data_IF_282123147859
#
_entry.id   IF_282123147859
#
_cell.length_a   1.000
_cell.length_b   1.000
_cell.length_c   1.000
_cell.angle_alpha   90.00
_cell.angle_beta   90.00
_cell.angle_gamma   90.00
#
_symmetry.space_group_name_H-M   'P 1'
#
loop_
_entity.id
_entity.type
_entity.pdbx_description
1 polymer ?
#
# COMPACT_ATOMS: atom_id res chain seq x y z
N UNK A 1 54.22 17.92 55.80
CA UNK A 1 53.87 17.52 55.46
C UNK A 1 52.81 18.07 54.54
N UNK A 2 52.59 17.51 53.78
CA UNK A 2 51.66 18.24 52.03
C UNK A 2 50.81 17.13 51.76
N UNK A 3 49.98 16.76 51.91
CA UNK A 3 48.63 15.94 51.43
C UNK A 3 48.12 16.86 50.22
N UNK A 4 48.42 15.71 48.83
CA UNK A 4 48.15 16.00 47.46
C UNK A 4 46.72 15.79 47.14
N UNK A 5 45.83 16.27 47.00
CA UNK A 5 44.42 15.98 47.22
C UNK A 5 44.51 15.80 45.36
N UNK A 6 44.06 14.64 44.46
CA UNK A 6 43.29 14.34 43.61
C UNK A 6 42.34 15.12 43.15
N UNK A 7 41.88 15.78 42.39
CA UNK A 7 40.67 15.57 42.13
C UNK A 7 40.28 15.22 40.34
N UNK A 8 39.47 13.76 40.89
CA UNK A 8 39.13 12.60 39.77
C UNK A 8 37.48 13.88 38.97
N UNK A 9 37.86 13.80 38.14
CA UNK A 9 37.09 14.54 37.04
C UNK A 9 36.34 13.40 35.91
N UNK A 10 35.17 13.90 36.77
CA UNK A 10 34.26 12.54 35.86
C UNK A 10 34.00 13.25 34.81
N UNK A 11 34.03 12.97 33.61
CA UNK A 11 33.54 12.89 32.41
C UNK A 11 32.35 12.44 31.69
N UNK A 12 31.13 13.09 32.30
CA UNK A 12 29.40 12.74 31.85
C UNK A 12 29.62 12.55 30.04
N UNK A 13 29.71 11.03 29.37
CA UNK A 13 29.66 10.98 28.62
C UNK A 13 28.18 10.87 28.02
N UNK A 14 27.35 11.90 27.79
CA UNK A 14 25.88 12.22 27.51
C UNK A 14 25.88 11.65 26.00
N UNK A 15 25.53 10.39 26.17
CA UNK A 15 25.05 9.71 24.88
C UNK A 15 23.71 10.44 24.20
N UNK A 16 23.88 11.39 23.28
CA UNK A 16 22.49 12.11 22.37
C UNK A 16 21.87 10.96 21.48
N UNK A 17 21.08 10.08 22.63
CA UNK A 17 19.92 9.13 21.20
C UNK A 17 18.78 10.07 20.86
N UNK A 18 19.72 9.46 19.52
CA UNK A 18 18.65 10.69 18.49
C UNK A 18 17.48 10.01 18.85
N UNK A 19 16.53 11.39 19.20
CA UNK A 19 14.56 10.91 18.69
C UNK A 19 14.56 10.90 17.26
N UNK A 20 14.04 9.64 17.01
CA UNK A 20 13.27 9.82 15.93
C UNK A 20 12.35 10.83 15.39
N UNK A 21 12.81 11.47 13.93
CA UNK A 21 12.03 12.64 13.59
C UNK A 21 10.51 12.08 13.03
N UNK A 22 9.59 12.46 13.38
CA UNK A 22 8.13 11.80 13.03
C UNK A 22 7.71 11.89 11.99
N UNK A 23 8.96 13.23 10.92
CA UNK A 23 8.41 13.86 9.38
C UNK A 23 9.17 12.37 8.72
N UNK A 24 10.44 11.71 9.25
CA UNK A 24 11.13 10.97 8.32
C UNK A 24 10.81 9.69 8.08
N UNK A 25 9.68 9.07 9.13
CA UNK A 25 8.95 7.67 9.26
C UNK A 25 7.68 7.67 8.15
N UNK A 26 7.38 9.10 8.68
CA UNK A 26 5.93 9.20 7.52
C UNK A 26 6.59 9.36 5.75
N UNK A 27 7.59 9.55 5.76
CA UNK A 27 7.73 9.75 4.23
C UNK A 27 8.60 8.47 4.10
N UNK A 28 9.01 7.47 4.65
CA UNK A 28 9.59 6.40 4.54
C UNK A 28 7.76 5.09 4.56
N UNK A 29 7.02 5.86 5.23
CA UNK A 29 6.26 4.64 5.06
C UNK A 29 5.32 4.85 4.07
N UNK A 30 5.01 6.50 3.24
CA UNK A 30 4.21 6.64 1.82
C UNK A 30 5.26 5.85 0.52
N UNK A 31 6.85 5.67 0.91
CA UNK A 31 7.53 5.30 -0.14
C UNK A 31 7.01 4.12 -0.05
N UNK A 32 6.92 3.16 1.37
CA UNK A 32 6.47 1.78 1.24
C UNK A 32 5.63 1.31 0.36
N UNK A 33 4.23 2.24 1.41
CA UNK A 33 2.46 2.34 0.25
C UNK A 33 2.63 2.07 -0.86
N UNK A 34 3.09 3.28 -1.62
CA UNK A 34 3.59 2.83 -3.02
C UNK A 34 4.12 1.76 -3.73
N UNK A 35 5.01 1.41 -3.10
CA UNK A 35 5.69 0.24 -3.52
C UNK A 35 4.64 -0.88 -3.41
N UNK A 36 4.24 -0.89 -2.39
CA UNK A 36 2.75 -2.08 -2.24
C UNK A 36 1.96 -1.93 -2.98
N UNK A 37 1.21 -0.73 -3.82
CA UNK A 37 -0.15 -0.77 -4.54
C UNK A 37 0.98 -1.02 -5.90
N UNK A 38 2.04 -0.62 -5.80
CA UNK A 38 2.52 -1.19 -7.62
C UNK A 38 2.96 -2.99 -7.23
N UNK A 39 3.12 -3.54 -6.13
CA UNK A 39 3.31 -5.11 -5.79
C UNK A 39 1.80 -5.54 -5.85
N UNK A 40 0.75 -4.77 -5.82
CA UNK A 40 -0.71 -5.18 -6.20
C UNK A 40 -1.09 -5.47 -7.49
N UNK A 41 -0.20 -4.19 -8.34
CA UNK A 41 -0.76 -4.36 -9.84
C UNK A 41 0.51 -5.95 -9.87
N UNK A 42 1.46 -5.65 -10.14
CA UNK A 42 2.01 -6.98 -10.51
C UNK A 42 1.63 -8.16 -10.10
N UNK A 43 1.21 -8.49 -9.15
CA UNK A 43 0.12 -9.74 -8.62
C UNK A 43 -0.68 -9.96 -9.32
N UNK A 44 -2.17 -9.04 -9.97
CA UNK A 44 -3.12 -9.11 -10.45
C UNK A 44 -2.43 -9.24 -11.98
N UNK A 45 -1.10 -8.75 -12.52
CA UNK A 45 -1.01 -8.97 -13.86
C UNK A 45 -0.60 -9.97 -14.06
N UNK A 46 0.01 -10.89 -12.94
CA UNK A 46 0.59 -12.16 -13.59
C UNK A 46 0.01 -13.42 -13.19
N UNK A 47 -1.44 -12.69 -12.16
CA UNK A 47 -2.21 -13.74 -11.72
C UNK A 47 -1.30 -14.38 -10.39
N UNK A 48 -0.58 -13.92 -9.49
CA UNK A 48 -0.02 -14.12 -8.29
C UNK A 48 -0.96 -14.01 -7.25
N UNK A 49 -1.67 -15.11 -6.87
CA UNK A 49 -2.64 -15.18 -5.54
C UNK A 49 -2.08 -14.73 -4.55
N UNK A 50 -0.60 -15.77 -4.47
CA UNK A 50 -0.09 -15.98 -3.22
C UNK A 50 0.68 -14.45 -2.82
N UNK A 51 1.48 -13.63 -3.75
CA UNK A 51 1.69 -12.14 -3.81
C UNK A 51 0.58 -11.41 -3.08
N UNK A 52 -0.69 -11.58 -3.34
CA UNK A 52 -1.91 -10.94 -3.36
C UNK A 52 -2.10 -11.25 -1.71
N UNK A 53 -2.84 -12.28 -1.17
CA UNK A 53 -2.50 -12.90 -0.45
C UNK A 53 -2.11 -12.32 1.19
N UNK A 54 -0.43 -12.25 0.74
CA UNK A 54 0.04 -11.67 1.78
C UNK A 54 -0.37 -10.04 2.24
N UNK A 55 -0.66 -9.42 0.94
CA UNK A 55 -0.92 -8.15 1.30
C UNK A 55 -1.86 -7.60 1.73
N UNK A 56 -3.42 -8.53 2.00
CA UNK A 56 -4.74 -8.69 2.57
C UNK A 56 -4.82 -9.49 3.48
N UNK A 57 -5.52 -9.02 4.20
CA UNK A 57 -5.89 -9.62 5.56
C UNK A 57 -7.49 -10.81 5.31
N UNK A 58 -7.59 -11.30 6.15
CA UNK A 58 -8.64 -12.44 5.93
C UNK A 58 -10.28 -11.54 6.47
N UNK A 59 -9.84 -10.01 6.71
CA UNK A 59 -11.26 -9.54 7.22
C UNK A 59 -11.75 -8.65 5.80
N UNK A 60 -10.59 -8.35 4.83
CA UNK A 60 -10.31 -7.44 3.51
C UNK A 60 -11.88 -7.66 2.70
N UNK A 61 -12.03 -6.38 2.89
CA UNK A 61 -13.07 -5.78 1.84
C UNK A 61 -12.91 -5.15 0.29
N UNK A 62 -13.12 -5.84 -0.66
CA UNK A 62 -13.26 -5.25 -1.70
C UNK A 62 -14.69 -4.25 -2.52
N UNK A 63 -14.98 -3.27 -2.86
CA UNK A 63 -16.00 -3.13 -3.90
C UNK A 63 -15.38 -2.56 -4.92
N UNK A 64 -15.65 -3.36 -5.77
CA UNK A 64 -15.55 -2.88 -8.05
C UNK A 64 -16.50 -2.18 -8.26
N UNK A 65 -16.12 -1.75 -9.29
CA UNK A 65 -16.47 -0.57 -10.04
C UNK A 65 -18.28 -0.45 -10.31
N UNK A 66 -18.23 -1.49 -10.50
CA UNK A 66 -19.65 -1.81 -10.88
C UNK A 66 -21.17 -2.06 -9.41
N UNK A 67 -20.70 -1.89 -8.10
CA UNK A 67 -20.75 -2.19 -6.82
C UNK A 67 -20.76 -3.12 -6.34
N UNK A 68 -20.32 -4.61 -6.94
CA UNK A 68 -19.79 -6.00 -6.42
C UNK A 68 -18.89 -5.66 -5.38
N UNK A 69 -19.42 -6.45 -4.18
CA UNK A 69 -18.92 -6.22 -2.73
C UNK A 69 -18.28 -7.68 -2.59
N UNK A 70 -16.67 -8.10 -2.91
CA UNK A 70 -16.02 -9.16 -2.72
C UNK A 70 -15.28 -9.52 -1.11
N UNK A 71 -15.29 -10.79 -0.29
CA UNK A 71 -14.53 -10.68 0.37
C UNK A 71 -12.90 -11.10 0.18
N UNK A 72 -12.02 -11.59 1.01
CA UNK A 72 -10.96 -11.83 0.34
C UNK A 72 -10.81 -13.26 -0.43
N UNK A 73 -11.54 -14.20 -0.19
CA UNK A 73 -11.62 -15.79 -0.51
C UNK A 73 -12.08 -15.33 -2.72
N UNK A 74 -13.35 -14.52 -2.16
CA UNK A 74 -13.57 -14.14 -3.69
C UNK A 74 -12.94 -13.54 -4.63
N UNK A 75 -12.37 -12.24 -3.70
CA UNK A 75 -11.21 -11.93 -4.72
C UNK A 75 -10.14 -12.34 -5.36
N UNK A 76 -9.49 -13.28 -4.37
CA UNK A 76 -8.52 -14.24 -4.75
C UNK A 76 -9.09 -15.16 -5.64
N UNK A 77 -10.15 -15.78 -5.91
CA UNK A 77 -11.16 -16.37 -6.86
C UNK A 77 -11.11 -15.70 -8.25
N UNK A 78 -11.52 -14.46 -8.46
CA UNK A 78 -11.95 -13.50 -9.34
C UNK A 78 -10.38 -13.50 -9.98
N UNK A 79 -9.64 -13.31 -9.48
CA UNK A 79 -8.01 -13.40 -9.79
C UNK A 79 -7.78 -14.55 -10.41
N UNK A 80 -8.12 -15.86 -10.17
CA UNK A 80 -7.86 -16.86 -10.79
C UNK A 80 -8.64 -16.77 -12.52
N UNK A 81 -9.92 -16.36 -12.49
CA UNK A 81 -10.85 -16.30 -13.56
C UNK A 81 -9.87 -16.27 -15.00
N UNK A 82 -9.66 -17.72 -15.53
CA UNK A 82 -8.94 -17.86 -16.89
C UNK A 82 -9.40 -16.59 -18.17
N UNK A 83 -10.80 -16.02 -17.93
CA UNK A 83 -11.82 -15.18 -18.66
C UNK A 83 -11.09 -13.83 -18.68
N UNK A 84 -10.70 -13.13 -17.33
CA UNK A 84 -9.38 -12.02 -17.15
C UNK A 84 -8.38 -12.40 -17.71
N UNK A 85 -7.77 -11.52 -18.53
CA UNK A 85 -6.46 -11.35 -18.53
C UNK A 85 -6.34 -10.20 -18.80
N UNK A 86 -5.59 -9.42 -17.78
CA UNK A 86 -5.02 -8.15 -18.11
C UNK A 86 -3.64 -8.11 -18.60
N UNK A 87 -3.00 -6.90 -19.55
CA UNK A 87 -1.84 -7.19 -20.01
C UNK A 87 -1.06 -5.67 -20.22
N UNK A 88 -2.02 -4.72 -19.33
CA UNK A 88 -1.35 -3.62 -18.43
C UNK A 88 -2.35 -3.32 -17.89
N UNK A 89 -1.80 -2.82 -16.48
CA UNK A 89 -2.23 -2.35 -14.99
C UNK A 89 -1.08 -1.31 -14.60
N UNK A 90 -1.54 -0.26 -14.41
CA UNK A 90 -0.64 1.25 -14.30
C UNK A 90 -0.92 1.59 -13.29
N UNK A 91 -1.06 2.68 -11.72
CA UNK A 91 -1.23 3.50 -10.98
C UNK A 91 -0.85 4.87 -11.64
N UNK A 92 -1.51 5.83 -11.57
CA UNK A 92 -1.11 7.62 -12.23
C UNK A 92 -1.45 8.26 -10.42
N UNK A 93 -1.00 9.22 -10.30
CA UNK A 93 -0.86 10.13 -9.27
C UNK A 93 -1.42 9.95 -8.01
N UNK A 94 -0.49 8.88 -7.80
CA UNK A 94 -0.99 8.31 -6.48
C UNK A 94 -0.57 8.87 -5.31
N UNK A 95 -1.51 8.92 -4.73
CA UNK A 95 -1.30 10.11 -3.05
C UNK A 95 -1.87 9.19 -1.57
N UNK A 96 -0.46 9.17 -0.37
CA UNK A 96 -0.95 8.89 0.67
C UNK A 96 -1.05 9.49 1.69
N UNK A 97 -1.98 9.39 2.27
CA UNK A 97 -2.61 10.34 3.20
C UNK A 97 -2.43 9.41 4.41
N UNK A 98 -1.04 9.40 5.75
CA UNK A 98 -0.99 8.46 6.52
C UNK A 98 -1.97 9.33 8.06
N UNK A 99 -2.01 8.24 8.99
CA UNK A 99 -2.87 8.26 10.04
C UNK A 99 -2.58 7.40 11.14
N UNK A 100 -1.23 7.67 11.65
CA UNK A 100 -0.39 6.92 12.47
C UNK A 100 -0.32 5.22 11.76
N UNK A 101 -1.13 4.21 12.19
CA UNK A 101 -1.28 2.83 11.64
C UNK A 101 -2.09 2.72 11.13
N UNK A 102 -2.78 3.72 10.55
CA UNK A 102 -3.67 3.68 9.23
C UNK A 102 -3.32 4.57 8.51
N UNK A 103 -3.06 4.45 6.71
CA UNK A 103 -3.36 5.47 6.01
C UNK A 103 -4.44 4.58 4.47
N UNK A 104 -5.03 6.10 3.89
CA UNK A 104 -5.86 5.90 2.80
C UNK A 104 -5.09 6.75 1.46
N UNK A 105 -4.70 5.47 0.78
CA UNK A 105 -4.15 5.58 -0.37
C UNK A 105 -5.25 5.76 -1.74
N UNK A 106 -4.60 6.85 -2.82
CA UNK A 106 -5.74 7.46 -3.33
C UNK A 106 -4.93 7.35 -4.87
N UNK A 107 -5.56 7.03 -5.72
CA UNK A 107 -4.85 6.94 -7.14
C UNK A 107 -5.78 6.69 -8.26
N UNK A 108 -5.50 6.94 -9.29
CA UNK A 108 -6.22 6.65 -10.71
C UNK A 108 -5.20 5.52 -11.03
N UNK A 109 -5.90 4.34 -11.55
CA UNK A 109 -5.46 3.31 -12.65
C UNK A 109 -5.95 3.18 -13.88
N UNK A 110 -4.99 2.59 -14.43
CA UNK A 110 -5.58 2.30 -16.05
C UNK A 110 -5.51 1.06 -16.45
N UNK A 111 -6.23 0.28 -16.63
CA UNK A 111 -5.93 -1.30 -17.08
C UNK A 111 -6.57 -1.75 -18.53
N UNK A 112 -5.88 -2.40 -19.08
CA UNK A 112 -6.08 -2.52 -20.45
C UNK A 112 -5.98 -4.59 -20.55
N UNK A 113 -6.71 -5.53 -20.90
CA UNK A 113 -6.76 -6.83 -21.22
C UNK A 113 -7.77 -7.02 -22.53
N UNK A 114 -8.40 -8.37 -22.20
CA UNK A 114 -9.84 -9.46 -22.65
C UNK A 114 -10.20 -9.46 -21.86
N UNK A 115 -11.81 -9.71 -21.40
CA UNK A 115 -12.62 -10.08 -20.63
C UNK A 115 -13.44 -11.15 -21.50
N UNK A 116 -13.54 -12.29 -21.13
CA UNK A 116 -14.77 -13.18 -22.23
C UNK A 116 -14.42 -13.25 -23.53
N UNK A 117 -12.84 -12.63 -23.93
CA UNK A 117 -12.26 -12.74 -25.49
C UNK A 117 -12.42 -11.06 -26.11
N UNK A 118 -13.47 -10.66 -25.73
CA UNK A 118 -13.65 -8.99 -25.42
C UNK A 118 -12.44 -8.25 -25.20
N UNK A 119 -12.01 -7.47 -26.01
CA UNK A 119 -10.94 -6.15 -25.20
C UNK A 119 -11.51 -5.48 -24.47
N UNK A 120 -10.94 -4.83 -23.47
CA UNK A 120 -11.47 -3.67 -22.42
C UNK A 120 -10.13 -2.99 -22.26
N UNK A 121 -10.65 -1.63 -21.83
CA UNK A 121 -9.67 -0.22 -21.89
C UNK A 121 -10.47 0.23 -20.28
N UNK A 122 -10.33 0.22 -18.95
CA UNK A 122 -10.37 1.22 -18.03
C UNK A 122 -9.87 2.32 -17.33
N UNK A 123 -10.40 2.99 -17.28
CA UNK A 123 -9.79 4.13 -16.36
C UNK A 123 -10.35 4.56 -15.00
N UNK A 124 -9.87 4.33 -14.14
CA UNK A 124 -10.48 4.25 -12.85
C UNK A 124 -9.53 5.07 -11.89
N UNK A 125 -10.79 5.08 -10.81
CA UNK A 125 -9.66 5.82 -9.29
C UNK A 125 -10.25 4.46 -8.44
N UNK A 126 -8.75 4.29 -7.52
CA UNK A 126 -9.23 3.48 -5.62
C UNK A 126 -8.63 4.29 -5.05
N UNK A 127 -9.52 3.93 -4.00
CA UNK A 127 -9.15 4.41 -2.66
C UNK A 127 -9.19 3.02 -1.51
N UNK A 128 -7.48 2.72 -1.23
CA UNK A 128 -7.41 1.46 -0.37
C UNK A 128 -7.02 2.64 1.07
N UNK A 129 -7.82 1.35 1.91
CA UNK A 129 -7.27 1.43 3.12
C UNK A 129 -6.15 0.65 4.09
N UNK A 130 -5.29 0.90 4.18
CA UNK A 130 -3.97 0.25 4.93
C UNK A 130 -4.24 0.60 6.12
N UNK A 131 -3.92 -0.80 7.08
CA UNK A 131 -3.28 -0.63 7.80
C UNK A 131 -2.03 -1.13 8.53
N UNK A 132 -0.97 -0.29 9.35
CA UNK A 132 -0.06 -1.27 9.88
C UNK A 132 -0.05 -2.08 11.65
N UNK A 133 -0.15 -3.20 11.13
CA UNK A 133 0.35 -3.99 12.15
C UNK A 133 0.91 -5.64 11.98
N UNK A 134 1.60 -5.97 13.50
CA UNK A 134 2.04 -7.35 13.29
C UNK A 134 3.58 -6.81 12.21
N UNK A 135 4.08 -6.15 12.55
CA UNK A 135 5.11 -5.07 11.72
C UNK A 135 4.97 -5.31 10.22
N UNK A 136 3.99 -4.83 9.56
CA UNK A 136 3.90 -5.17 8.14
C UNK A 136 2.45 -3.77 7.76
N UNK A 137 2.47 -3.64 6.24
CA UNK A 137 1.23 -3.24 6.28
C UNK A 137 0.12 -3.87 5.46
N UNK A 138 -0.93 -3.93 5.56
CA UNK A 138 -1.92 -4.79 5.26
C UNK A 138 -3.14 -3.48 4.30
N UNK A 139 -3.83 -4.20 3.24
CA UNK A 139 -4.59 -3.54 2.46
C UNK A 139 -5.52 -3.89 3.14
N UNK A 140 -6.75 -3.33 3.92
CA UNK A 140 -8.03 -3.42 4.66
C UNK A 140 -9.43 -3.29 3.55
N UNK A 141 -9.32 -2.37 2.91
CA UNK A 141 -10.48 -2.29 2.33
C UNK A 141 -10.09 -1.57 1.03
N UNK A 142 -10.23 -1.86 -0.41
CA UNK A 142 -9.89 -1.23 -1.08
C UNK A 142 -11.91 -1.09 -2.21
N UNK A 143 -11.45 0.15 -2.53
CA UNK A 143 -12.98 0.27 -3.54
C UNK A 143 -12.30 1.36 -4.66
N UNK A 144 -13.03 0.68 -6.06
CA UNK A 144 -12.64 1.35 -7.42
C UNK A 144 -13.84 1.50 -7.97
N UNK A 145 -13.59 2.80 -8.85
CA UNK A 145 -14.90 3.28 -9.64
C UNK A 145 -14.48 3.47 -11.11
N UNK A 146 -15.08 3.54 -12.27
CA UNK A 146 -14.77 4.28 -13.27
C UNK A 146 -14.49 5.73 -13.60
N UNK A 147 -13.72 6.31 -14.15
CA UNK A 147 -14.35 7.86 -14.50
C UNK A 147 -13.88 8.10 -16.16
N UNK A 148 -14.09 9.10 -16.43
CA UNK A 148 -13.41 9.46 -18.04
C UNK A 148 -11.92 9.32 -18.05
N UNK A 149 -11.71 8.96 -19.58
CA UNK A 149 -10.29 9.36 -19.66
C UNK A 149 -9.62 10.52 -19.68
N UNK A 150 -8.72 11.13 -19.00
CA UNK A 150 -7.94 12.29 -18.46
C UNK A 150 -8.99 13.12 -17.49
N UNK A 151 -9.59 12.20 -16.68
CA UNK A 151 -10.24 12.85 -15.31
C UNK A 151 -9.05 12.92 -14.54
N UNK A 152 -8.84 14.51 -14.12
CA UNK A 152 -7.83 14.99 -12.97
C UNK A 152 -8.44 14.20 -11.89
N UNK A 153 -7.49 14.53 -11.12
CA UNK A 153 -7.32 14.31 -9.58
C UNK A 153 -7.60 15.62 -8.58
#
# INVERSE_FOLDING_TARGET
MKTTGAFCVLLFISSLVGVPNPLDDSTADQTKLIALENAWNQAQLHHDDRALDGLIPDTFVYTDYDGTVMNKAQFLADLKDPSYRATMIANQNVKVYPYQNVAIVVGNYHTKGTYKRKPFEHFGRFTDTWIYRDSKWQCVASHTNLIKKGAEF
#
